data_IF_336953928689
#
_entry.id   IF_336953928689
#
_cell.length_a   1.000
_cell.length_b   1.000
_cell.length_c   1.000
_cell.angle_alpha   90.00
_cell.angle_beta   90.00
_cell.angle_gamma   90.00
#
_symmetry.space_group_name_H-M   'P 1'
#
loop_
_entity.id
_entity.type
_entity.pdbx_description
1 polymer ?
#
# COMPACT_ATOMS: atom_id res chain seq x y z
N UNK A 1 14.24 7.24 0.99
CA UNK A 1 13.10 7.95 0.16
C UNK A 1 12.34 6.66 1.25
N UNK A 2 12.69 5.39 0.94
CA UNK A 2 11.37 4.41 0.88
C UNK A 2 10.32 4.22 2.36
N UNK A 3 11.92 4.56 3.49
CA UNK A 3 11.93 4.37 4.55
C UNK A 3 11.13 6.29 5.16
N UNK A 4 10.94 7.05 4.65
CA UNK A 4 10.26 7.97 5.37
C UNK A 4 8.70 7.53 4.93
N UNK A 5 7.99 6.88 4.11
CA UNK A 5 7.16 6.59 4.40
C UNK A 5 6.39 5.72 5.54
N UNK A 6 7.37 4.76 5.42
CA UNK A 6 7.22 3.87 6.71
C UNK A 6 6.73 4.28 8.08
N UNK A 7 7.55 5.60 8.32
CA UNK A 7 7.47 6.05 9.70
C UNK A 7 6.83 7.39 9.61
N UNK A 8 5.90 7.66 8.00
CA UNK A 8 4.54 8.97 7.90
C UNK A 8 3.38 8.20 8.59
N UNK A 9 2.71 7.06 7.23
CA UNK A 9 2.02 6.37 7.41
C UNK A 9 2.03 5.28 8.46
N UNK A 10 3.37 4.43 8.68
CA UNK A 10 3.33 3.44 10.02
C UNK A 10 3.22 1.96 9.53
N UNK A 11 2.82 0.93 9.89
CA UNK A 11 2.49 -0.01 9.51
C UNK A 11 0.77 -0.68 9.68
N UNK A 12 0.34 -0.86 8.69
CA UNK A 12 -0.87 -1.36 8.91
C UNK A 12 -0.99 -2.66 9.43
N UNK A 13 -1.39 -3.23 10.32
CA UNK A 13 -1.23 -5.49 10.44
C UNK A 13 -2.36 -5.53 10.80
N UNK A 14 -3.47 -5.22 10.36
CA UNK A 14 -5.14 -5.23 9.74
C UNK A 14 -5.64 -5.79 11.16
N UNK A 15 -5.66 -5.20 12.88
CA UNK A 15 -6.22 -5.28 13.82
C UNK A 15 -7.69 -4.49 13.46
N UNK A 16 -8.73 -5.17 14.44
CA UNK A 16 -10.12 -4.92 14.56
C UNK A 16 -10.04 -3.13 14.82
N UNK A 17 -9.46 -2.33 15.30
CA UNK A 17 -9.06 -1.03 15.72
C UNK A 17 -8.49 -0.77 14.29
N UNK A 18 -7.93 -1.10 13.46
CA UNK A 18 -7.29 -0.29 12.58
C UNK A 18 -8.57 -0.09 11.34
N UNK A 19 -7.99 1.06 11.01
CA UNK A 19 -9.03 1.57 9.65
C UNK A 19 -8.11 1.67 8.29
N UNK A 20 -8.99 0.51 7.57
CA UNK A 20 -8.52 0.28 6.27
C UNK A 20 -8.51 1.45 5.15
N UNK A 21 -9.69 2.16 5.26
CA UNK A 21 -9.83 3.30 4.50
C UNK A 21 -8.58 4.39 4.88
N UNK A 22 -8.15 4.97 6.60
CA UNK A 22 -7.95 5.83 6.42
C UNK A 22 -6.13 5.42 6.16
N UNK A 23 -6.14 4.40 6.23
CA UNK A 23 -4.70 3.33 5.76
C UNK A 23 -4.25 4.04 4.55
N UNK A 24 -5.58 3.41 3.17
CA UNK A 24 -5.53 3.77 1.96
C UNK A 24 -5.28 5.53 1.98
N UNK A 25 -5.83 6.30 2.18
CA UNK A 25 -5.97 7.51 2.10
C UNK A 25 -4.70 7.98 2.65
N UNK A 26 -3.94 7.50 3.50
CA UNK A 26 -2.86 8.09 4.35
C UNK A 26 -1.33 7.52 3.86
N UNK A 27 -1.27 6.56 2.96
CA UNK A 27 -0.95 6.22 2.20
C UNK A 27 -0.93 6.82 0.53
N UNK A 28 -1.76 7.83 0.09
CA UNK A 28 -2.12 8.33 -1.40
C UNK A 28 -1.98 9.33 -1.22
N UNK A 29 -1.49 10.21 -0.08
CA UNK A 29 -1.47 10.99 0.54
C UNK A 29 0.37 11.37 0.78
N UNK A 30 0.68 10.57 1.54
CA UNK A 30 2.78 10.44 1.32
C UNK A 30 2.85 9.80 -0.08
N UNK A 31 2.10 8.94 -0.67
CA UNK A 31 2.53 8.51 -2.03
C UNK A 31 2.57 9.58 -3.29
N UNK A 32 1.71 10.05 -3.11
CA UNK A 32 1.66 11.50 -3.96
C UNK A 32 3.05 12.67 -3.83
N UNK A 33 3.71 12.45 -2.70
CA UNK A 33 4.26 13.18 -3.16
C UNK A 33 5.68 12.81 -3.98
N UNK A 34 5.46 11.41 -3.95
CA UNK A 34 6.61 11.16 -4.87
C UNK A 34 6.92 10.63 -6.45
N UNK A 35 7.52 11.21 -7.10
CA UNK A 35 7.60 11.61 -8.59
C UNK A 35 8.54 10.84 -8.78
N UNK A 36 8.77 9.33 -9.68
CA UNK A 36 9.97 8.95 -10.07
C UNK A 36 9.64 9.12 -11.75
N UNK A 37 11.10 9.73 -12.50
CA UNK A 37 10.86 9.66 -13.85
C UNK A 37 10.57 8.40 -13.99
N UNK A 38 10.35 8.09 -15.28
CA UNK A 38 9.83 6.62 -16.18
C UNK A 38 9.37 5.54 -15.31
N UNK A 39 8.17 6.10 -14.26
CA UNK A 39 7.50 5.12 -13.48
C UNK A 39 5.96 5.47 -12.99
N UNK A 40 5.11 5.19 -13.96
CA UNK A 40 3.68 5.35 -13.78
C UNK A 40 3.57 5.01 -11.80
N UNK A 41 2.21 6.50 -11.67
CA UNK A 41 2.19 6.58 -10.11
C UNK A 41 1.37 5.49 -9.85
N UNK A 42 1.04 4.63 -10.35
CA UNK A 42 0.09 3.40 -10.15
C UNK A 42 1.21 2.29 -9.87
N UNK A 43 2.47 1.89 -10.36
CA UNK A 43 3.51 0.91 -10.41
C UNK A 43 3.72 1.29 -9.29
N UNK A 44 3.95 2.65 -9.04
CA UNK A 44 5.31 3.07 -7.76
C UNK A 44 4.37 3.03 -6.12
N UNK A 45 2.60 3.20 -6.79
CA UNK A 45 2.03 2.45 -5.47
C UNK A 45 2.01 1.09 -5.00
N UNK A 46 1.72 0.72 -6.23
CA UNK A 46 1.64 -0.98 -6.38
C UNK A 46 3.11 -1.51 -5.56
N UNK A 47 4.04 -1.17 -5.95
CA UNK A 47 5.29 -1.62 -5.30
C UNK A 47 5.64 -1.21 -3.85
N UNK A 48 5.29 -0.06 -3.39
CA UNK A 48 5.09 0.46 -2.24
C UNK A 48 4.88 -0.21 -0.90
N UNK A 49 2.73 -0.36 -1.91
CA UNK A 49 2.11 -0.79 -0.42
C UNK A 49 2.41 -1.94 0.34
N UNK A 50 3.52 -3.39 0.29
CA UNK A 50 3.51 -4.14 0.37
C UNK A 50 4.62 -3.68 1.94
N UNK A 51 5.43 -2.63 2.12
CA UNK A 51 6.15 -2.34 2.53
C UNK A 51 4.88 -1.60 3.72
N UNK A 52 4.01 -0.91 3.64
CA UNK A 52 3.21 -0.25 4.48
C UNK A 52 2.26 -1.55 5.38
N UNK A 53 2.38 -2.49 5.19
CA UNK A 53 1.68 -3.45 5.72
C UNK A 53 2.53 -4.87 7.18
N UNK A 54 1.79 -5.22 7.88
CA UNK A 54 2.66 -6.03 8.55
C UNK A 54 1.46 -7.25 9.11
N UNK A 55 2.09 -7.55 9.46
CA UNK A 55 0.93 -9.40 10.16
C UNK A 55 0.05 -10.02 9.35
N UNK A 56 -1.21 -9.95 9.82
CA UNK A 56 -2.26 -10.38 8.88
C UNK A 56 -2.48 -10.07 7.74
N UNK A 57 -2.43 -8.56 7.53
CA UNK A 57 -2.43 -8.26 6.61
C UNK A 57 -1.30 -8.01 5.12
N UNK A 58 -0.56 -7.86 5.46
CA UNK A 58 0.87 -8.61 4.96
C UNK A 58 0.62 -10.23 4.46
N UNK A 59 0.27 -10.91 5.22
CA UNK A 59 0.22 -12.32 5.26
C UNK A 59 -1.34 -12.07 4.47
N UNK A 60 -2.49 -11.62 4.28
CA UNK A 60 -3.35 -11.44 2.75
C UNK A 60 -2.75 -11.37 1.88
N UNK A 61 -1.90 -9.94 1.64
CA UNK A 61 -1.54 -9.65 0.40
C UNK A 61 -0.30 -11.03 -0.23
N UNK A 62 -0.02 -11.55 0.29
CA UNK A 62 1.34 -12.52 0.14
C UNK A 62 -0.10 -13.83 -0.26
N UNK A 63 -1.17 -13.97 -0.05
CA UNK A 63 -1.99 -15.61 -0.35
C UNK A 63 -2.59 -14.99 -1.66
N UNK A 64 -2.04 -13.35 -2.47
CA UNK A 64 -3.11 -13.42 -3.66
C UNK A 64 -2.60 -14.32 -4.66
N UNK A 65 -2.83 -14.12 -5.84
CA UNK A 65 -2.73 -14.98 -7.03
C UNK A 65 -1.50 -14.09 -7.47
N UNK A 66 -0.49 -14.36 -7.82
CA UNK A 66 0.37 -13.21 -8.70
C UNK A 66 -0.09 -13.40 -10.10
N UNK A 67 -0.17 -11.28 -10.22
CA UNK A 67 -0.96 -10.73 -11.36
C UNK A 67 -2.51 -11.22 -11.04
N UNK A 68 -2.85 -11.13 -9.93
CA UNK A 68 -4.58 -10.43 -9.43
C UNK A 68 -4.94 -9.23 -9.36
N UNK A 69 -4.18 -8.39 -8.92
CA UNK A 69 -4.02 -7.15 -8.80
C UNK A 69 -3.28 -6.56 -9.79
N UNK A 70 -3.48 -6.22 -10.39
CA UNK A 70 -2.29 -5.31 -11.86
C UNK A 70 -2.67 -3.74 -11.84
N UNK A 71 -3.37 -2.91 -11.21
CA UNK A 71 -3.70 -1.49 -10.89
C UNK A 71 -4.41 -1.57 -9.17
N UNK A 72 -3.89 0.32 -9.11
CA UNK A 72 -4.15 0.35 -7.77
C UNK A 72 -5.57 0.11 -7.08
N UNK A 73 -5.93 0.80 -8.51
CA UNK A 73 -7.90 0.21 -8.02
C UNK A 73 -8.68 -1.01 -7.97
N UNK A 74 -8.16 -2.09 -8.44
CA UNK A 74 -7.68 -3.42 -7.81
C UNK A 74 -7.57 -3.76 -6.73
N UNK A 75 -6.45 -3.01 -6.06
CA UNK A 75 -6.02 -3.28 -4.57
C UNK A 75 -6.62 -2.50 -3.82
N UNK A 76 -6.86 -1.50 -3.81
CA UNK A 76 -7.74 -0.63 -2.89
C UNK A 76 -9.10 -1.11 -2.65
N UNK A 77 -9.88 -1.74 -4.05
CA UNK A 77 -11.14 -2.37 -3.79
C UNK A 77 -11.34 -3.85 -3.36
N UNK A 78 -10.46 -4.23 -3.31
CA UNK A 78 -9.62 -5.74 -2.19
C UNK A 78 -9.64 -5.33 -0.99
N UNK A 79 -8.83 -4.30 -0.87
CA UNK A 79 -8.41 -3.65 0.77
C UNK A 79 -9.84 -3.67 1.65
#
# INVERSE_FOLDING_TARGET
MMFQMLQTVGQFSGMATEDPHLHLKQFLEVAGNFVIPGVTQDAFRLRLFPYSLRDRAKSWLNSLEPNSITTWNALAEKF
#
